data_IF_315357757263
#
_entry.id   IF_315357757263
#
_cell.length_a   1.000
_cell.length_b   1.000
_cell.length_c   1.000
_cell.angle_alpha   90.00
_cell.angle_beta   90.00
_cell.angle_gamma   90.00
#
_symmetry.space_group_name_H-M   'P 1'
#
loop_
_entity.id
_entity.type
_entity.pdbx_description
1 polymer ?
#
# COMPACT_ATOMS: atom_id res chain seq x y z
N UNK A 1 12.58 -6.30 -20.78
CA UNK A 1 11.52 -7.70 -20.98
C UNK A 1 10.47 -6.64 -20.57
N UNK A 2 9.47 -6.65 -21.48
CA UNK A 2 7.96 -6.47 -20.90
C UNK A 2 7.26 -7.19 -20.26
N UNK A 3 6.82 -6.45 -18.92
CA UNK A 3 5.79 -7.85 -18.50
C UNK A 3 4.28 -7.87 -18.68
N UNK A 4 4.09 -8.50 -19.50
CA UNK A 4 3.07 -8.54 -20.39
C UNK A 4 1.37 -9.10 -19.37
N UNK A 5 0.71 -7.81 -19.05
CA UNK A 5 -0.65 -8.22 -19.11
C UNK A 5 -0.31 -7.96 -16.56
N UNK A 6 0.73 -7.67 -16.18
CA UNK A 6 0.80 -7.12 -15.20
C UNK A 6 0.79 -5.32 -15.08
N UNK A 7 -0.87 -4.69 -13.93
CA UNK A 7 -1.39 -4.22 -14.02
C UNK A 7 -0.86 -3.14 -12.54
N UNK A 8 -0.60 -4.15 -12.09
CA UNK A 8 0.08 -3.67 -10.41
C UNK A 8 1.03 -4.49 -9.80
N UNK A 9 1.69 -4.19 -8.75
CA UNK A 9 1.94 -5.01 -8.13
C UNK A 9 2.63 -4.93 -6.35
N UNK A 10 3.15 -6.22 -6.23
CA UNK A 10 3.52 -6.28 -4.68
C UNK A 10 4.97 -6.40 -4.47
N UNK A 11 5.13 -5.78 -3.14
CA UNK A 11 7.07 -6.44 -2.76
C UNK A 11 7.26 -7.35 -2.65
N UNK A 12 8.49 -7.62 -2.21
CA UNK A 12 8.67 -9.28 -3.17
C UNK A 12 8.54 -10.00 -1.68
N UNK A 13 8.31 -9.42 -0.21
CA UNK A 13 8.11 -10.49 0.91
C UNK A 13 6.63 -9.90 1.14
N UNK A 14 5.74 -9.35 0.32
CA UNK A 14 4.51 -9.25 0.82
C UNK A 14 4.10 -10.12 -0.22
N UNK A 15 3.07 -11.15 0.38
CA UNK A 15 2.44 -12.12 0.41
C UNK A 15 0.59 -11.67 -0.26
N UNK A 16 -0.29 -11.96 -1.06
CA UNK A 16 -1.48 -11.60 -1.20
C UNK A 16 -2.15 -11.99 -2.77
N UNK A 17 -2.98 -10.85 -3.18
CA UNK A 17 -3.83 -10.88 -4.04
C UNK A 17 -3.04 -10.22 -5.15
N UNK A 18 -2.61 -10.90 -6.58
CA UNK A 18 -2.35 -10.12 -7.52
C UNK A 18 -3.18 -10.19 -8.64
N UNK A 19 -3.47 -9.50 -9.79
CA UNK A 19 -4.13 -9.25 -10.96
C UNK A 19 -3.62 -9.12 -12.36
N UNK A 20 -3.87 -10.08 -12.79
CA UNK A 20 -3.18 -10.27 -14.65
C UNK A 20 -3.96 -10.28 -15.48
N UNK A 21 -3.63 -9.23 -16.22
CA UNK A 21 -4.46 -9.48 -17.73
C UNK A 21 -4.08 -10.20 -18.90
N UNK A 22 -5.11 -11.27 -19.19
CA UNK A 22 -4.85 -12.09 -20.18
C UNK A 22 -5.04 -11.77 -21.43
N UNK A 23 -5.44 -10.40 -21.56
CA UNK A 23 -5.65 -10.03 -23.19
C UNK A 23 -5.35 -8.79 -23.23
N UNK A 24 -4.83 -7.72 -23.98
CA UNK A 24 -4.97 -6.86 -24.46
C UNK A 24 -6.07 -5.28 -23.70
N UNK A 25 -7.27 -5.63 -24.20
CA UNK A 25 -8.09 -5.17 -23.70
C UNK A 25 -8.34 -4.84 -22.21
N UNK A 26 -8.26 -5.98 -21.71
CA UNK A 26 -8.17 -6.34 -19.84
C UNK A 26 -7.09 -5.45 -19.15
N UNK A 27 -6.24 -5.57 -19.80
CA UNK A 27 -4.81 -4.91 -19.09
C UNK A 27 -5.59 -2.91 -19.26
N UNK A 28 -5.47 -2.66 -20.37
CA UNK A 28 -6.10 -1.20 -20.68
C UNK A 28 -7.09 -0.80 -19.57
N UNK A 29 -8.28 -1.56 -19.68
CA UNK A 29 -9.12 -1.73 -19.07
C UNK A 29 -8.59 -1.51 -16.92
N UNK A 30 -8.18 -2.22 -16.85
CA UNK A 30 -7.32 -2.33 -15.63
C UNK A 30 -6.27 -1.52 -15.13
N UNK A 31 -5.27 -1.07 -16.15
CA UNK A 31 -4.47 0.26 -15.79
C UNK A 31 -5.25 0.96 -15.43
N UNK A 32 -6.31 1.54 -15.87
CA UNK A 32 -7.35 2.82 -16.29
C UNK A 32 -8.09 2.97 -14.74
N UNK A 33 -8.55 1.77 -13.99
CA UNK A 33 -9.36 1.37 -12.95
C UNK A 33 -7.59 1.59 -11.67
N UNK A 34 -6.74 0.81 -11.94
CA UNK A 34 -5.87 1.49 -11.32
C UNK A 34 -5.36 2.72 -11.18
N UNK A 35 -5.10 3.71 -12.47
CA UNK A 35 -5.12 5.27 -12.24
C UNK A 35 -6.10 5.82 -11.79
N UNK A 36 -7.10 4.97 -12.60
CA UNK A 36 -8.42 6.11 -11.77
C UNK A 36 -8.71 6.04 -10.09
N UNK A 37 -8.34 4.89 -9.11
CA UNK A 37 -8.23 4.53 -8.03
C UNK A 37 -9.87 4.22 -8.02
N UNK A 38 -10.04 3.41 -8.61
CA UNK A 38 -11.11 2.45 -8.51
C UNK A 38 -11.44 0.98 -7.72
N UNK A 39 -9.99 0.54 -7.53
CA UNK A 39 -9.81 -0.53 -7.09
C UNK A 39 -9.55 -0.42 -5.64
N UNK A 40 -10.48 -1.41 -4.89
CA UNK A 40 -10.19 -1.60 -3.45
C UNK A 40 -9.46 -2.36 -2.89
N UNK A 41 -8.16 -1.89 -2.28
CA UNK A 41 -6.78 -3.05 -1.90
C UNK A 41 -7.11 -2.61 -0.66
N UNK A 42 -7.58 -3.73 -0.07
CA UNK A 42 -7.23 -4.29 1.33
C UNK A 42 -6.49 -5.29 1.97
N UNK A 43 -5.48 -5.01 3.09
CA UNK A 43 -3.95 -6.01 3.76
C UNK A 43 -4.88 -6.18 5.15
N UNK A 44 -4.04 -7.29 5.56
CA UNK A 44 -3.97 -7.51 7.08
C UNK A 44 -2.36 -7.36 7.33
N UNK A 45 -1.93 -6.52 8.36
CA UNK A 45 -0.86 -6.64 8.56
C UNK A 45 -0.71 -6.95 10.25
N UNK A 46 0.51 -6.98 10.73
CA UNK A 46 0.85 -7.20 11.98
C UNK A 46 2.04 -6.10 12.27
N UNK A 47 1.45 -5.27 13.18
CA UNK A 47 2.40 -4.14 13.69
C UNK A 47 3.18 -4.78 15.00
N UNK A 48 4.43 -3.80 15.03
CA UNK A 48 5.00 -4.11 16.11
C UNK A 48 4.85 -2.51 17.13
N UNK A 49 4.42 -2.70 18.38
CA UNK A 49 3.69 -2.24 18.90
C UNK A 49 1.96 -2.02 18.81
N UNK A 50 1.03 -1.71 19.51
CA UNK A 50 0.01 -1.42 18.92
C UNK A 50 -0.31 0.30 18.85
N UNK A 51 -1.07 0.36 17.72
CA UNK A 51 -1.70 1.58 17.54
C UNK A 51 -2.38 2.25 18.83
N UNK A 52 -2.41 3.40 19.18
CA UNK A 52 -2.76 4.18 20.34
C UNK A 52 -4.64 4.08 19.73
N UNK A 53 -5.31 4.13 18.58
CA UNK A 53 -6.36 4.79 18.34
C UNK A 53 -6.49 3.20 17.67
N UNK A 54 -7.68 3.05 17.86
CA UNK A 54 -8.22 1.86 16.76
C UNK A 54 -8.57 1.68 15.42
N UNK A 55 -8.74 2.95 15.02
CA UNK A 55 -8.63 3.10 13.65
C UNK A 55 -7.82 4.55 13.40
N UNK A 56 -7.41 5.09 12.24
CA UNK A 56 -6.85 6.15 11.47
C UNK A 56 -7.19 6.48 9.90
N UNK A 57 -6.90 7.05 9.67
CA UNK A 57 -5.99 7.50 8.62
C UNK A 57 -4.87 8.31 8.65
N UNK A 58 -3.88 7.68 8.09
CA UNK A 58 -2.78 7.98 7.43
C UNK A 58 -2.32 8.93 6.40
N UNK A 59 -2.64 9.98 6.21
CA UNK A 59 -2.12 11.30 5.04
C UNK A 59 -0.54 11.49 5.42
N UNK A 60 0.20 11.45 4.34
CA UNK A 60 1.95 11.74 3.86
C UNK A 60 2.11 12.01 2.69
N UNK A 61 3.36 12.51 2.51
CA UNK A 61 3.94 12.61 1.33
C UNK A 61 4.88 11.53 1.18
N UNK A 62 4.91 10.68 0.24
CA UNK A 62 5.94 9.50 -0.16
C UNK A 62 6.76 9.60 -1.30
N UNK A 63 8.10 9.49 -1.04
CA UNK A 63 9.44 9.66 -2.17
C UNK A 63 10.75 8.74 -1.84
N UNK A 64 11.58 9.00 -2.52
CA UNK A 64 12.87 8.16 -2.32
C UNK A 64 13.40 8.68 -0.95
N UNK A 65 13.98 7.56 -0.54
CA UNK A 65 14.73 8.50 0.57
C UNK A 65 16.24 9.40 -0.04
N UNK A 66 16.20 10.43 0.60
CA UNK A 66 17.48 11.40 -0.18
C UNK A 66 18.66 11.01 -0.30
N UNK A 67 19.07 9.93 0.88
CA UNK A 67 20.69 9.59 0.89
C UNK A 67 20.21 7.87 1.13
N UNK A 68 19.42 7.03 0.88
CA UNK A 68 19.12 5.69 0.60
C UNK A 68 18.57 5.57 -0.84
N UNK A 69 18.94 5.51 -2.12
CA UNK A 69 18.08 5.13 -2.72
C UNK A 69 17.25 3.71 -3.03
N UNK A 70 17.76 3.11 -1.99
CA UNK A 70 17.03 1.88 -2.07
C UNK A 70 15.56 2.23 -0.93
N UNK A 71 15.52 2.97 -0.19
CA UNK A 71 14.50 3.13 0.50
C UNK A 71 13.50 4.07 0.22
N UNK A 72 12.26 4.31 1.18
CA UNK A 72 10.94 5.37 0.83
C UNK A 72 11.36 5.65 1.85
N UNK A 73 11.22 7.40 2.15
CA UNK A 73 10.96 8.07 3.15
C UNK A 73 9.15 9.01 3.02
N UNK A 74 9.06 9.23 4.42
CA UNK A 74 7.89 10.87 4.56
C UNK A 74 8.44 11.78 4.35
N UNK A 75 8.38 12.28 3.27
CA UNK A 75 8.85 14.00 2.75
C UNK A 75 7.78 14.83 3.04
N UNK A 76 9.08 15.98 3.33
CA UNK A 76 7.68 17.15 3.47
C UNK A 76 6.87 17.87 2.46
N UNK A 77 5.89 18.62 2.65
CA UNK A 77 4.94 18.36 1.53
C UNK A 77 5.71 19.50 0.54
N UNK A 78 5.25 19.34 -0.66
CA UNK A 78 5.66 19.92 -2.03
C UNK A 78 6.86 18.68 -2.57
N UNK A 79 7.38 17.63 -1.65
CA UNK A 79 8.17 16.99 -2.01
C UNK A 79 6.98 15.37 -2.08
N UNK A 80 8.07 14.70 -3.27
CA UNK A 80 7.01 13.18 -2.92
C UNK A 80 5.97 13.01 -3.36
N UNK A 81 4.87 12.19 -3.36
CA UNK A 81 3.88 12.27 -3.69
C UNK A 81 3.01 11.96 -2.69
N UNK A 82 1.74 12.47 -2.63
CA UNK A 82 0.75 12.02 -1.65
C UNK A 82 0.38 10.33 -1.48
N UNK A 83 0.43 10.24 -0.55
CA UNK A 83 0.02 8.93 0.07
C UNK A 83 -0.92 8.50 1.00
N UNK A 84 -2.16 7.71 1.13
CA UNK A 84 -3.50 7.41 2.33
C UNK A 84 -3.84 5.98 2.15
N UNK A 85 -3.34 6.03 3.35
CA UNK A 85 -3.84 4.67 4.01
C UNK A 85 -4.69 4.77 5.37
N UNK A 86 -6.13 4.46 5.26
CA UNK A 86 -6.67 3.96 6.52
C UNK A 86 -6.32 2.98 6.87
N UNK A 87 -6.27 2.69 8.75
CA UNK A 87 -6.31 1.49 9.15
C UNK A 87 -7.40 1.06 10.07
N UNK A 88 -7.30 0.02 10.74
CA UNK A 88 -8.24 -0.59 11.54
C UNK A 88 -7.77 -1.68 12.91
N UNK A 89 -7.13 -1.65 13.64
CA UNK A 89 -7.22 -2.44 14.78
C UNK A 89 -8.25 -3.37 14.87
N UNK A 90 -7.85 -4.56 14.52
CA UNK A 90 -8.69 -5.98 14.53
C UNK A 90 -8.45 -6.74 15.88
N UNK A 91 -7.24 -6.98 16.36
CA UNK A 91 -6.99 -7.44 17.47
C UNK A 91 -5.41 -7.39 17.95
N UNK A 92 -5.72 -7.03 19.23
CA UNK A 92 -4.54 -6.67 20.08
C UNK A 92 -3.61 -7.48 20.85
N UNK A 93 -2.58 -8.04 20.57
CA UNK A 93 -1.64 -8.84 21.89
C UNK A 93 -1.18 -8.38 22.98
N UNK A 94 -1.22 -7.87 23.84
CA UNK A 94 -0.22 -7.05 24.94
C UNK A 94 0.62 -7.84 25.34
N UNK A 95 0.79 -8.98 25.26
CA UNK A 95 1.51 -9.49 25.78
C UNK A 95 2.95 -9.71 24.89
N UNK A 96 2.57 -9.69 23.61
CA UNK A 96 3.75 -8.95 22.73
C UNK A 96 3.73 -7.98 22.28
N UNK A 97 3.09 -7.33 22.72
CA UNK A 97 2.74 -6.16 22.44
C UNK A 97 3.00 -5.86 20.85
N UNK A 98 1.99 -6.13 20.44
CA UNK A 98 1.59 -6.19 18.97
C UNK A 98 0.08 -6.04 18.19
N UNK A 99 -0.34 -6.06 16.94
CA UNK A 99 -1.44 -5.81 16.92
C UNK A 99 -1.55 -6.63 15.62
N UNK A 100 -3.12 -7.01 15.26
CA UNK A 100 -3.06 -6.92 13.92
C UNK A 100 -4.10 -6.25 13.27
N UNK A 101 -3.38 -5.69 12.51
CA UNK A 101 -4.10 -4.40 11.75
C UNK A 101 -5.09 -4.94 10.35
N UNK A 102 -5.65 -4.02 10.07
CA UNK A 102 -6.38 -3.97 8.65
C UNK A 102 -6.13 -2.53 7.89
N UNK A 103 -5.36 -2.69 6.83
CA UNK A 103 -5.38 -1.61 6.03
C UNK A 103 -5.88 -1.33 4.40
N UNK A 104 -6.31 0.00 4.74
CA UNK A 104 -7.33 -0.03 3.47
C UNK A 104 -6.12 1.13 2.96
N UNK A 105 -5.73 0.82 1.65
CA UNK A 105 -4.91 1.60 0.24
C UNK A 105 -5.96 2.13 -0.67
N UNK A 106 -5.82 3.70 -0.08
CA UNK A 106 -6.51 4.52 -1.18
C UNK A 106 -4.97 4.97 -2.58
N UNK A 107 -4.08 4.70 -2.20
CA UNK A 107 -3.32 4.90 -3.13
C UNK A 107 -1.98 3.89 -3.13
N UNK A 108 -1.03 3.79 -4.22
CA UNK A 108 0.05 2.66 -4.24
C UNK A 108 1.08 3.30 -4.43
N UNK A 109 1.72 3.87 -3.27
CA UNK A 109 3.07 4.53 -3.74
C UNK A 109 4.28 3.84 -3.31
N UNK A 110 5.54 3.90 -3.56
CA UNK A 110 7.23 3.37 -3.64
C UNK A 110 7.87 4.08 -4.09
#
# INVERSE_FOLDING_TARGET
MERPGIVHRLDKDTSGCLVAAKTGAAQQALLRQFAERRTTKLYLAVTTRTPVQPSGTIFTHIGRHPVNRQKMAVLNPGSGRPAITDYYVLQKDPEQQTALVLCHLHTGRT
#
